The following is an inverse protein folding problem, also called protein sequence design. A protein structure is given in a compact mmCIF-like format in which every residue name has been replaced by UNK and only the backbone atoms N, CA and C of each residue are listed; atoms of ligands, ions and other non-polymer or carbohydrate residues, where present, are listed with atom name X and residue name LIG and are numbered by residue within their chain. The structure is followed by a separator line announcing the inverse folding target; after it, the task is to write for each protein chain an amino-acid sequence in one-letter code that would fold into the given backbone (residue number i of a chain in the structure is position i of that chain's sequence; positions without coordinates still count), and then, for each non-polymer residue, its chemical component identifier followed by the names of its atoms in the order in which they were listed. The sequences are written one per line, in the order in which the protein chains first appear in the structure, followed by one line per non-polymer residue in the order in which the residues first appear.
data_IF_917147210401
#
_entry.id   IF_917147210401
#
_cell.length_a   1.000
_cell.length_b   1.000
_cell.length_c   1.000
_cell.angle_alpha   90.00
_cell.angle_beta   90.00
_cell.angle_gamma   90.00
#
_symmetry.space_group_name_H-M   'P 1'
#
loop_
_entity.id
_entity.type
_entity.pdbx_description
1 polymer ?
#
# COMPACT_ATOMS: atom_id res chain seq x y z
N UNK A 1 -1.29 11.51 8.21
CA UNK A 1 -0.05 11.52 8.17
C UNK A 1 1.35 11.91 8.46
N UNK A 2 2.31 11.18 8.07
CA UNK A 2 3.65 10.74 8.44
C UNK A 2 4.14 12.28 9.77
N UNK A 3 3.82 11.78 10.88
CA UNK A 3 4.45 12.31 11.90
C UNK A 3 5.84 12.97 10.78
N UNK A 4 6.86 14.29 11.13
CA UNK A 4 8.28 14.52 10.68
C UNK A 4 9.23 13.81 11.78
N UNK A 5 8.67 13.35 12.40
CA UNK A 5 9.79 12.33 13.25
C UNK A 5 9.55 10.51 12.87
N UNK A 6 8.92 10.38 12.07
CA UNK A 6 8.15 8.91 11.70
C UNK A 6 9.53 8.11 11.42
N UNK A 7 10.24 6.62 11.89
CA UNK A 7 11.32 6.14 11.82
C UNK A 7 10.68 5.51 11.17
N UNK A 8 11.82 5.49 9.87
CA UNK A 8 11.57 3.85 8.99
C UNK A 8 11.16 2.64 9.96
N UNK A 9 10.47 1.66 10.07
CA UNK A 9 10.22 0.54 10.18
C UNK A 9 10.08 -0.54 9.06
N UNK A 10 10.67 -2.11 9.88
CA UNK A 10 10.77 -3.31 8.91
C UNK A 10 9.54 -3.79 8.79
N UNK A 11 8.55 -3.88 7.27
CA UNK A 11 6.97 -4.16 7.14
C UNK A 11 7.02 -5.55 7.71
N UNK A 12 5.84 -6.07 7.94
CA UNK A 12 5.95 -7.44 7.78
C UNK A 12 5.92 -7.91 6.15
N UNK A 13 5.47 -8.97 5.75
CA UNK A 13 6.04 -9.78 4.65
C UNK A 13 5.05 -9.59 3.71
N UNK A 14 3.90 -9.55 4.01
CA UNK A 14 2.98 -8.93 3.16
C UNK A 14 1.88 -7.80 3.75
N UNK A 15 1.39 -7.20 2.99
CA UNK A 15 0.55 -5.70 3.30
C UNK A 15 -0.43 -5.67 1.84
N UNK A 16 -1.23 -5.05 2.43
CA UNK A 16 -2.45 -4.98 1.17
C UNK A 16 -3.16 -3.61 1.18
N UNK A 17 -3.54 -3.81 -0.27
CA UNK A 17 -4.19 -2.57 -1.19
C UNK A 17 -5.52 -2.79 -1.60
N UNK A 18 -6.53 -1.75 -0.55
CA UNK A 18 -8.25 -2.05 -1.30
C UNK A 18 -8.12 -1.01 -2.62
N UNK A 19 -8.41 -1.31 -3.67
CA UNK A 19 -8.87 -0.24 -4.33
C UNK A 19 -9.99 -0.62 -5.57
N UNK A 20 -10.53 -0.02 -6.71
CA UNK A 20 -11.69 -0.36 -7.17
C UNK A 20 -10.71 -0.86 -8.68
N UNK A 21 -11.61 -2.17 -8.84
CA UNK A 21 -11.36 -2.73 -10.59
C UNK A 21 -10.67 -1.98 -11.54
N UNK A 22 -11.28 -1.33 -11.79
CA UNK A 22 -11.46 0.24 -12.82
C UNK A 22 -9.72 0.76 -12.78
N UNK A 23 -9.27 0.68 -11.55
CA UNK A 23 -7.59 0.96 -11.61
C UNK A 23 -6.44 0.07 -11.72
N UNK A 24 -7.04 -1.33 -11.96
CA UNK A 24 -6.40 -2.38 -12.17
C UNK A 24 -5.62 -2.19 -13.20
N UNK A 25 -5.62 -1.80 -14.73
CA UNK A 25 -4.92 -2.00 -15.59
C UNK A 25 -3.70 -0.73 -15.84
N UNK A 26 -4.22 0.42 -14.80
CA UNK A 26 -3.13 1.37 -14.56
C UNK A 26 -1.86 1.18 -13.00
N UNK A 27 -2.37 -0.05 -12.43
CA UNK A 27 -1.91 -0.02 -11.40
C UNK A 27 -0.73 -1.36 -11.78
N UNK A 28 -1.19 -2.32 -12.98
CA UNK A 28 -0.73 -3.38 -13.53
C UNK A 28 1.04 -2.51 -14.61
N UNK A 29 0.77 -1.23 -15.32
CA UNK A 29 1.77 -0.43 -15.85
C UNK A 29 2.17 -0.07 -14.80
N UNK A 30 2.11 0.92 -13.91
CA UNK A 30 2.93 1.94 -13.29
C UNK A 30 2.93 1.37 -11.91
N UNK A 31 2.17 0.60 -11.29
CA UNK A 31 2.61 0.22 -9.99
C UNK A 31 1.59 1.24 -8.68
N UNK A 32 1.23 0.97 -7.55
CA UNK A 32 0.78 1.43 -7.22
C UNK A 32 1.40 3.44 -6.86
N UNK A 33 0.84 4.57 -6.87
CA UNK A 33 0.82 5.81 -6.59
C UNK A 33 0.11 6.75 -5.48
N UNK A 34 0.55 7.56 -4.99
CA UNK A 34 -0.03 8.01 -3.57
C UNK A 34 -1.01 8.71 -3.94
N UNK A 35 -1.72 9.22 -5.46
CA UNK A 35 -2.52 10.37 -6.26
C UNK A 35 -2.62 11.65 -5.27
N UNK A 36 -3.64 12.31 -4.74
CA UNK A 36 -3.44 13.28 -4.51
C UNK A 36 -3.11 13.32 -3.02
N UNK A 37 -2.43 12.10 -2.60
CA UNK A 37 -1.85 11.76 -0.84
C UNK A 37 -0.07 12.14 -1.20
N UNK A 38 0.09 12.06 -0.29
CA UNK A 38 1.78 12.00 -0.35
C UNK A 38 2.29 10.55 -0.42
N UNK A 39 1.69 9.29 0.36
CA UNK A 39 2.45 8.48 0.57
C UNK A 39 1.08 7.19 0.21
N UNK A 40 1.28 5.77 -0.74
CA UNK A 40 1.05 4.84 -0.60
C UNK A 40 0.39 4.06 0.75
N UNK A 41 -0.83 4.10 1.08
CA UNK A 41 -1.08 3.47 2.44
C UNK A 41 -1.64 1.85 1.83
N UNK A 42 -0.93 1.27 3.47
CA UNK A 42 -1.10 0.05 2.96
C UNK A 42 -1.67 -0.44 4.42
N UNK A 43 -2.83 -1.72 4.44
CA UNK A 43 -2.82 -2.71 5.38
C UNK A 43 -2.24 -3.70 5.70
N UNK A 44 -2.11 -4.24 6.82
CA UNK A 44 -1.72 -5.10 6.90
C UNK A 44 -2.87 -6.59 7.53
N UNK A 45 -4.20 -6.13 7.75
CA UNK A 45 -5.35 -6.72 7.39
C UNK A 45 -6.07 -6.98 6.18
N UNK A 46 -5.80 -7.54 5.09
CA UNK A 46 -6.69 -7.77 4.09
C UNK A 46 -8.41 -7.48 4.02
N UNK A 47 -9.01 -7.74 5.17
CA UNK A 47 -10.33 -7.25 5.62
C UNK A 47 -10.83 -5.74 5.67
N UNK A 48 -9.77 -5.37 6.11
CA UNK A 48 -9.57 -3.92 6.21
C UNK A 48 -9.00 -3.41 5.07
N UNK A 49 -8.24 -3.63 4.27
CA UNK A 49 -8.72 -3.05 2.83
C UNK A 49 -9.44 -3.33 2.47
N UNK A 50 -10.22 -4.50 1.66
CA UNK A 50 -11.43 -4.47 1.18
C UNK A 50 -12.49 -3.64 1.67
N UNK A 51 -12.78 -3.28 2.59
CA UNK A 51 -13.84 -2.07 3.16
C UNK A 51 -13.51 -0.71 2.74
N UNK A 52 -12.15 -0.61 2.48
CA UNK A 52 -11.62 0.52 1.69
C UNK A 52 -12.25 0.78 0.01
N UNK A 53 -11.58 -0.62 -0.47
CA UNK A 53 -12.01 -0.76 -2.00
C UNK A 53 -13.62 -1.05 -2.47
N UNK A 54 -14.69 -1.65 -1.81
CA UNK A 54 -15.98 -1.24 -1.48
C UNK A 54 -16.57 -0.13 -1.35
N UNK A 55 -16.09 1.03 -1.12
CA UNK A 55 -16.33 2.56 -1.32
C UNK A 55 -16.43 3.00 -2.71
N UNK A 56 -15.59 2.48 -3.38
CA UNK A 56 -15.36 2.86 -4.74
C UNK A 56 -16.29 1.60 -6.05
N UNK A 57 -17.07 0.61 -5.44
CA UNK A 57 -17.71 -0.25 -6.20
C UNK A 57 -16.96 -1.43 -6.21
N UNK A 58 -17.03 -2.26 -7.10
CA UNK A 58 -16.29 -3.52 -6.80
C UNK A 58 -14.92 -3.36 -6.74
N UNK A 59 -14.87 -3.58 -5.12
CA UNK A 59 -13.05 -3.59 -4.11
C UNK A 59 -12.36 -4.87 -4.65
N UNK A 60 -11.46 -4.31 -5.18
CA UNK A 60 -10.42 -5.38 -5.52
C UNK A 60 -8.63 -4.76 -4.35
N UNK A 61 -8.60 -6.64 -3.87
CA UNK A 61 -7.84 -6.02 -2.96
C UNK A 61 -6.02 -6.39 -3.49
N UNK A 62 -5.29 -6.12 -3.15
CA UNK A 62 -3.61 -6.16 -3.66
C UNK A 62 -3.27 -6.27 -2.85
N UNK A 63 -2.25 -7.70 -2.82
CA UNK A 63 -1.27 -8.04 -2.13
C UNK A 63 0.22 -7.64 -1.94
N UNK A 64 1.14 -6.89 -1.87
CA UNK A 64 2.39 -6.08 -1.86
C UNK A 64 3.50 -7.23 -1.14
N UNK A 65 4.58 -7.68 -1.89
CA UNK A 65 5.40 -8.33 -0.98
C UNK A 65 6.42 -7.15 -0.45
N UNK A 66 5.79 -6.29 0.53
CA UNK A 66 6.50 -5.09 1.23
C UNK A 66 7.97 -5.61 2.40
N UNK A 67 8.24 -6.99 2.32
CA UNK A 67 9.17 -7.10 2.92
C UNK A 67 10.44 -7.56 1.89
N UNK A 68 10.09 -7.67 0.80
CA UNK A 68 11.02 -8.15 -0.48
C UNK A 68 11.49 -6.46 -0.78
N UNK A 69 10.20 -5.76 -0.75
CA UNK A 69 10.38 -4.36 -1.16
C UNK A 69 11.65 -3.79 0.21
N UNK A 70 11.17 -4.21 1.12
CA UNK A 70 11.92 -3.01 1.88
C UNK A 70 13.73 -3.79 2.08
N UNK A 71 13.80 -4.89 1.83
CA UNK A 71 15.37 -5.26 1.64
C UNK A 71 16.32 -4.63 0.17
N UNK A 72 14.77 -4.50 -0.80
CA UNK A 72 15.35 -3.57 -1.72
C UNK A 72 15.37 -2.02 -1.75
N UNK A 73 15.48 -1.59 -0.58
CA UNK A 73 15.97 -0.29 0.01
C UNK A 73 14.54 0.95 0.08
N UNK A 74 12.92 0.47 -0.19
CA UNK A 74 11.82 0.85 -0.03
C UNK A 74 11.89 0.95 1.30
N UNK A 75 11.46 2.48 1.91
CA UNK A 75 11.49 2.53 2.97
C UNK A 75 9.78 2.51 3.63
N UNK A 76 9.54 1.77 4.63
CA UNK A 76 7.83 2.03 5.03
C UNK A 76 7.93 2.96 6.17
N UNK A 77 6.50 2.99 6.86
CA UNK A 77 6.29 4.04 7.99
C UNK A 77 5.03 3.42 8.67
N UNK A 78 4.71 3.38 9.96
CA UNK A 78 3.35 3.15 10.78
C UNK A 78 3.15 3.99 11.11
N UNK A 79 1.71 4.87 10.64
CA UNK A 79 0.78 5.83 11.29
C UNK A 79 0.68 5.18 12.89
N UNK A 80 -0.17 6.42 13.33
CA UNK A 80 -0.45 5.68 14.98
C UNK A 80 -2.12 5.33 14.78
N UNK A 81 -2.08 4.70 13.93
CA UNK A 81 -3.86 4.08 13.49
C UNK A 81 -3.45 3.05 13.20
N UNK A 82 -1.66 2.53 13.11
CA UNK A 82 -1.53 1.37 12.72
C UNK A 82 -1.31 0.87 10.77
N UNK A 83 -1.37 1.87 10.23
CA UNK A 83 -1.79 1.56 8.78
C UNK A 83 -0.07 1.94 8.21
N UNK A 84 0.71 1.38 7.23
CA UNK A 84 1.81 1.30 6.40
C UNK A 84 1.69 2.23 5.61
N UNK A 85 2.84 3.19 5.62
CA UNK A 85 3.14 3.94 4.43
C UNK A 85 4.41 3.78 3.81
N UNK A 86 4.08 3.97 2.37
CA UNK A 86 5.60 4.25 1.43
C UNK A 86 4.89 5.10 0.71
N UNK A 87 6.43 5.31 -0.33
CA UNK A 87 6.33 6.67 -1.42
C UNK A 87 5.71 5.85 -2.29
N UNK A 88 5.99 5.07 -2.92
CA UNK A 88 4.88 4.20 -3.86
C UNK A 88 5.45 2.25 -4.26
N UNK A 89 4.29 2.07 -4.98
CA UNK A 89 4.82 0.19 -4.77
C UNK A 89 5.01 -0.17 -6.57
N UNK A 90 6.21 -0.66 -6.88
CA UNK A 90 6.83 -0.98 -8.26
C UNK A 90 5.40 -2.27 -8.43
N UNK A 91 5.09 -1.95 -9.54
CA UNK A 91 4.20 -3.05 -10.07
C UNK A 91 4.85 -4.55 -9.74
N UNK A 92 5.96 -4.92 -9.92
CA UNK A 92 6.81 -6.30 -9.56
C UNK A 92 6.37 -6.74 -8.39
N UNK A 93 5.64 -5.86 -7.55
CA UNK A 93 5.85 -6.47 -6.16
C UNK A 93 3.99 -6.74 -5.54
N UNK A 94 3.80 -6.44 -6.97
CA UNK A 94 1.78 -6.82 -6.54
C UNK A 94 1.44 -7.93 -7.01
N UNK A 95 0.65 -8.32 -6.29
CA UNK A 95 0.23 -9.40 -6.83
C UNK A 95 -1.88 -9.39 -6.72
#
# INVERSE_FOLDING_TARGET
MIPDDSKPAMPPHMLFHGTANRFIPSILAQGLLPGSRRHVHLAQDPHRAAVVGQRYGQGVVLTVHALRMHDQGFRFYQDADGNWLTEHVPACFIR
#
